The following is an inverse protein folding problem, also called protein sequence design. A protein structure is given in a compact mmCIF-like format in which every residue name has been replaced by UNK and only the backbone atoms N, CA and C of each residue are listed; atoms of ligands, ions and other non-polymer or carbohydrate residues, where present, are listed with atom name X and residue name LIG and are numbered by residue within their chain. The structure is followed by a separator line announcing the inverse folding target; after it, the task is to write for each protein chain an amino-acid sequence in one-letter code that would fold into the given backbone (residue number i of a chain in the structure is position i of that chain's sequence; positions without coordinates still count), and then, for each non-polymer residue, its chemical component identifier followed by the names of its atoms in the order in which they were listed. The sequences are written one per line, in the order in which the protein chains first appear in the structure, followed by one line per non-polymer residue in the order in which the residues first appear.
data_IF_579534140135
#
_entry.id   IF_579534140135
#
_cell.length_a   1.000
_cell.length_b   1.000
_cell.length_c   1.000
_cell.angle_alpha   90.00
_cell.angle_beta   90.00
_cell.angle_gamma   90.00
#
_symmetry.space_group_name_H-M   'P 1'
#
loop_
_entity.id
_entity.type
_entity.pdbx_description
1 polymer ?
#
# COMPACT_ATOMS: atom_id res chain seq x y z
N UNK A 1 -12.08 -2.64 6.55
CA UNK A 1 -12.49 -4.08 5.19
C UNK A 1 -11.12 -3.74 4.56
N UNK A 2 -9.65 -3.17 4.55
CA UNK A 2 -9.09 -3.16 3.54
C UNK A 2 -7.52 -4.29 4.69
N UNK A 3 -7.78 -4.85 5.79
CA UNK A 3 -7.22 -5.57 6.45
C UNK A 3 -6.96 -7.23 5.88
N UNK A 4 -7.80 -7.69 5.84
CA UNK A 4 -8.39 -9.00 5.08
C UNK A 4 -8.08 -9.19 3.88
N UNK A 5 -8.17 -8.24 2.96
CA UNK A 5 -7.81 -8.65 1.64
C UNK A 5 -5.77 -8.65 1.59
N UNK A 6 -5.11 -7.81 2.37
CA UNK A 6 -3.68 -8.08 2.68
C UNK A 6 -3.36 -9.48 3.40
N UNK A 7 -3.96 -9.76 4.45
CA UNK A 7 -3.57 -11.31 4.72
C UNK A 7 -3.91 -12.02 4.04
N UNK A 8 -4.99 -12.07 2.86
CA UNK A 8 -5.20 -13.31 2.20
C UNK A 8 -3.97 -12.84 1.40
N UNK A 9 -3.49 -12.27 0.92
CA UNK A 9 -2.46 -11.45 -0.06
C UNK A 9 -0.91 -12.10 0.26
N UNK A 10 -1.19 -12.11 1.98
CA UNK A 10 0.00 -12.64 2.67
C UNK A 10 0.27 -14.03 2.27
N UNK A 11 -0.48 -15.05 2.01
CA UNK A 11 -1.12 -16.23 1.75
C UNK A 11 -0.80 -17.02 0.22
N UNK A 12 -1.22 -15.78 -0.54
CA UNK A 12 -1.80 -15.91 -2.20
C UNK A 12 -0.46 -15.86 -2.66
N UNK A 13 0.73 -15.39 -2.96
CA UNK A 13 1.98 -14.72 -3.63
C UNK A 13 1.48 -13.58 -3.96
N UNK A 14 0.47 -12.35 -3.70
CA UNK A 14 0.11 -11.47 -3.97
C UNK A 14 0.72 -10.36 -3.94
N UNK A 15 0.83 -8.86 -4.80
CA UNK A 15 1.31 -8.26 -4.29
C UNK A 15 0.32 -7.58 -3.21
N UNK A 16 0.83 -6.62 -2.06
CA UNK A 16 0.36 -5.97 -0.93
C UNK A 16 0.40 -4.56 -1.34
N UNK A 17 -1.42 -4.21 -1.18
CA UNK A 17 -1.69 -2.97 -1.14
C UNK A 17 -1.67 -2.50 0.13
N UNK A 18 -1.46 -1.23 0.57
CA UNK A 18 -1.82 -0.66 2.16
C UNK A 18 -1.86 1.27 1.65
N UNK A 19 -3.33 1.49 1.86
CA UNK A 19 -3.24 2.40 2.00
C UNK A 19 -3.88 3.23 3.48
N UNK A 20 -2.63 4.29 3.60
CA UNK A 20 -3.16 4.60 5.29
C UNK A 20 -3.14 6.09 4.93
N UNK A 21 -4.30 6.37 5.59
CA UNK A 21 -4.51 7.82 6.46
C UNK A 21 -3.34 8.68 6.85
N UNK A 22 -3.04 9.89 6.06
CA UNK A 22 -2.10 10.58 6.91
C UNK A 22 -2.74 11.91 7.19
N UNK A 23 -1.75 12.45 8.17
CA UNK A 23 -2.19 14.12 8.35
C UNK A 23 -0.97 14.66 7.79
N UNK A 24 -0.25 14.92 6.88
CA UNK A 24 0.84 15.38 6.42
C UNK A 24 1.09 16.57 5.25
N UNK A 25 0.36 17.69 6.09
CA UNK A 25 0.16 18.76 5.18
C UNK A 25 -0.91 18.44 4.32
N UNK A 26 -0.43 19.09 2.42
CA UNK A 26 -1.23 18.61 1.45
C UNK A 26 -2.20 17.25 1.19
N UNK A 27 -0.57 16.52 1.80
CA UNK A 27 -1.02 14.93 2.12
C UNK A 27 -1.98 14.22 2.32
N UNK A 28 -3.08 13.69 1.83
CA UNK A 28 -4.05 13.09 2.77
C UNK A 28 -3.97 12.04 2.92
N UNK A 29 -3.12 10.82 2.20
CA UNK A 29 -3.64 9.74 2.16
C UNK A 29 -1.94 9.46 1.46
N UNK A 30 -1.32 7.87 2.24
CA UNK A 30 -0.07 7.30 1.81
C UNK A 30 -0.43 5.84 1.09
N UNK A 31 -0.12 5.97 0.02
CA UNK A 31 -0.15 4.32 -1.00
C UNK A 31 1.26 3.63 -0.88
N UNK A 32 1.00 2.32 0.24
CA UNK A 32 2.17 1.46 -0.31
C UNK A 32 1.33 0.69 -1.01
N UNK A 33 2.42 -0.30 -2.19
CA UNK A 33 2.16 -0.92 -3.01
C UNK A 33 3.64 -1.88 -2.58
N UNK A 34 3.46 -3.36 -2.32
CA UNK A 34 4.86 -4.38 -2.57
C UNK A 34 4.27 -5.50 -3.31
N UNK A 35 5.51 -5.22 -4.13
CA UNK A 35 5.70 -6.65 -4.97
C UNK A 35 5.42 -8.07 -4.91
N UNK A 36 5.11 -9.23 -5.42
CA UNK A 36 4.99 -10.72 -4.93
C UNK A 36 6.02 -11.23 -3.97
N UNK A 37 7.30 -10.81 -4.78
CA UNK A 37 8.20 -11.40 -4.20
C UNK A 37 9.10 -10.19 -3.41
N UNK A 38 8.30 -9.51 -2.94
CA UNK A 38 9.28 -8.43 -2.09
C UNK A 38 9.90 -7.59 -2.10
N UNK A 39 10.80 -7.57 -3.43
CA UNK A 39 11.70 -7.34 -3.85
C UNK A 39 11.44 -5.82 -3.86
N UNK A 40 10.64 -4.95 -4.36
CA UNK A 40 10.35 -3.66 -4.78
C UNK A 40 9.32 -2.98 -3.38
N UNK A 41 9.22 -2.32 -2.77
CA UNK A 41 8.12 -1.48 -1.88
C UNK A 41 7.97 -0.17 -2.84
N UNK A 42 7.24 0.31 -3.67
CA UNK A 42 6.79 1.97 -4.29
C UNK A 42 6.29 2.36 -2.81
N UNK A 43 6.02 3.97 -2.60
CA UNK A 43 5.34 4.38 -1.64
C UNK A 43 5.12 5.71 -2.61
N UNK A 44 3.86 5.64 -2.60
CA UNK A 44 3.37 7.11 -3.60
C UNK A 44 1.80 7.91 -2.74
N UNK A 45 2.48 9.31 -3.17
CA UNK A 45 1.68 10.43 -2.84
C UNK A 45 0.09 10.49 -3.69
N UNK A 46 -0.58 11.37 -2.74
CA UNK A 46 -1.73 11.41 -3.81
C UNK A 46 -1.64 12.67 -4.88
N UNK A 47 -0.56 13.32 -4.16
CA UNK A 47 0.14 14.58 -5.08
C UNK A 47 0.96 14.16 -6.42
N UNK A 48 1.49 13.11 -6.24
CA UNK A 48 2.28 12.43 -7.17
C UNK A 48 1.35 11.76 -8.36
N UNK A 49 -0.10 11.95 -8.63
CA UNK A 49 -0.42 11.19 -9.28
C UNK A 49 -0.95 12.68 -10.53
#
# INVERSE_FOLDING_TARGET
DDWDSNQQALSAEGRLFSGYDIDAGDETRLWIITEVDRSVTTIMLPSDY
#
